data_IF_915905206905
#
_entry.id   IF_915905206905
#
_cell.length_a   1.000
_cell.length_b   1.000
_cell.length_c   1.000
_cell.angle_alpha   90.00
_cell.angle_beta   90.00
_cell.angle_gamma   90.00
#
_symmetry.space_group_name_H-M   'P 1'
#
loop_
_entity.id
_entity.type
_entity.pdbx_description
1 polymer ?
#
# COMPACT_ATOMS: atom_id res chain seq x y z
N UNK A 1 11.29 -8.35 -9.78
CA UNK A 1 9.64 -9.45 -10.18
C UNK A 1 9.51 -10.24 -11.27
N UNK A 2 9.20 -11.49 -11.28
CA UNK A 2 8.69 -11.96 -11.70
C UNK A 2 7.58 -11.58 -13.02
N UNK A 3 7.33 -12.35 -14.59
CA UNK A 3 6.70 -11.94 -15.58
C UNK A 3 5.65 -12.03 -14.97
N UNK A 4 5.18 -11.13 -14.96
CA UNK A 4 3.23 -11.52 -14.41
C UNK A 4 2.33 -12.33 -15.06
N UNK A 5 2.54 -12.22 -15.99
CA UNK A 5 1.68 -12.83 -17.40
C UNK A 5 1.91 -14.51 -17.12
N UNK A 6 3.79 -15.18 -16.09
CA UNK A 6 3.89 -15.81 -15.72
C UNK A 6 2.98 -16.70 -14.82
N UNK A 7 2.07 -16.23 -13.92
CA UNK A 7 0.65 -16.27 -13.00
C UNK A 7 -0.79 -16.53 -13.80
N UNK A 8 -0.82 -15.93 -15.16
CA UNK A 8 -1.94 -16.35 -16.02
C UNK A 8 -1.82 -17.45 -17.24
N UNK A 9 -0.94 -18.26 -17.43
CA UNK A 9 -0.88 -19.43 -17.73
C UNK A 9 -0.95 -20.73 -17.10
N UNK A 10 -0.99 -20.70 -15.72
CA UNK A 10 -1.42 -22.05 -15.29
C UNK A 10 -2.72 -22.17 -14.63
N UNK A 11 -3.70 -23.25 -15.40
CA UNK A 11 -5.24 -23.69 -15.13
C UNK A 11 -5.29 -23.64 -13.39
N UNK A 12 -6.38 -23.05 -13.49
CA UNK A 12 -6.61 -22.76 -11.76
C UNK A 12 -7.44 -23.93 -11.70
N UNK A 13 -6.72 -24.32 -10.40
CA UNK A 13 -7.34 -25.54 -9.61
C UNK A 13 -8.91 -25.18 -9.02
N UNK A 14 -9.88 -26.36 -9.64
CA UNK A 14 -11.23 -25.89 -8.88
C UNK A 14 -11.48 -25.81 -7.79
N UNK A 15 -11.91 -24.65 -7.42
CA UNK A 15 -12.45 -24.86 -5.85
C UNK A 15 -14.02 -25.25 -5.74
N UNK A 16 -13.92 -26.35 -4.77
CA UNK A 16 -15.68 -26.63 -4.70
C UNK A 16 -16.36 -25.45 -3.50
N UNK A 17 -17.45 -25.50 -3.82
CA UNK A 17 -18.58 -24.49 -3.26
C UNK A 17 -19.02 -25.24 -2.20
N UNK A 18 -18.92 -24.55 -1.07
CA UNK A 18 -20.05 -24.96 0.71
C UNK A 18 -20.85 -23.83 0.67
N UNK A 19 -21.90 -24.25 0.13
CA UNK A 19 -23.30 -22.72 0.11
C UNK A 19 -23.44 -22.93 1.60
N UNK A 20 -23.95 -21.85 2.29
CA UNK A 20 -24.74 -20.87 3.21
C UNK A 20 -24.94 -19.76 3.26
N UNK A 21 -26.41 -19.16 3.15
CA UNK A 21 -27.71 -18.03 3.25
C UNK A 21 -27.20 -17.48 4.80
N UNK A 22 -27.16 -16.73 5.42
CA UNK A 22 -28.13 -16.45 6.15
C UNK A 22 -28.13 -14.96 6.36
N UNK A 23 -29.30 -13.67 6.18
CA UNK A 23 -30.07 -12.88 7.03
C UNK A 23 -28.97 -11.50 7.66
N UNK A 24 -29.42 -10.44 7.22
CA UNK A 24 -29.16 -9.07 8.51
C UNK A 24 -30.00 -8.96 9.05
N UNK A 25 -29.66 -7.77 10.04
CA UNK A 25 -30.77 -7.09 10.99
C UNK A 25 -29.99 -5.67 10.78
N UNK A 26 -31.07 -4.72 11.53
CA UNK A 26 -31.25 -3.08 10.52
C UNK A 26 -31.26 -2.31 12.48
N UNK A 27 -30.29 -1.12 12.51
CA UNK A 27 -30.85 0.44 12.95
C UNK A 27 -30.14 0.63 14.10
N UNK A 28 -30.00 1.99 14.52
CA UNK A 28 -30.07 2.99 15.17
C UNK A 28 -29.98 2.59 16.90
N UNK A 29 -29.29 3.71 17.90
CA UNK A 29 -28.58 4.81 17.55
C UNK A 29 -28.69 5.83 19.25
N UNK A 30 -27.91 5.99 19.42
CA UNK A 30 -27.41 7.25 20.22
C UNK A 30 -26.52 7.14 21.17
N UNK A 31 -26.02 8.37 21.76
CA UNK A 31 -24.99 9.26 21.71
C UNK A 31 -25.53 9.96 23.20
N UNK A 32 -23.64 10.18 24.50
CA UNK A 32 -23.85 11.23 25.48
C UNK A 32 -22.16 10.91 25.67
N UNK A 33 -21.29 12.02 25.52
CA UNK A 33 -20.93 13.32 26.17
C UNK A 33 -19.99 12.91 27.22
N UNK A 34 -18.33 12.93 26.51
CA UNK A 34 -16.90 13.22 27.11
C UNK A 34 -16.77 14.73 28.26
N UNK A 35 -15.40 14.75 29.20
CA UNK A 35 -14.64 13.87 29.56
C UNK A 35 -14.08 14.83 30.47
N UNK A 36 -12.75 14.95 31.49
CA UNK A 36 -11.36 14.43 30.59
C UNK A 36 -10.95 13.97 32.16
N UNK A 37 -9.40 13.43 31.69
CA UNK A 37 -8.18 13.26 31.91
C UNK A 37 -7.10 12.86 31.56
N UNK A 38 -6.29 13.72 30.97
CA UNK A 38 -4.80 12.45 31.07
C UNK A 38 -4.27 11.97 32.10
N UNK A 39 -3.38 11.25 31.64
CA UNK A 39 -1.81 11.52 31.78
C UNK A 39 -1.05 10.83 30.92
N UNK A 40 0.11 11.77 30.69
CA UNK A 40 1.05 11.58 30.10
C UNK A 40 1.82 10.33 30.53
N UNK A 41 2.28 9.41 29.45
CA UNK A 41 3.35 8.58 29.38
C UNK A 41 3.52 7.94 28.32
N UNK A 42 4.42 8.60 27.39
CA UNK A 42 5.77 8.04 26.69
C UNK A 42 6.95 7.43 27.38
N UNK A 43 6.98 6.00 27.55
CA UNK A 43 7.98 5.61 26.37
C UNK A 43 7.59 4.55 25.90
N UNK A 44 7.84 4.13 24.20
CA UNK A 44 9.26 3.57 24.35
C UNK A 44 9.37 3.00 22.84
N UNK A 45 10.74 3.09 22.47
CA UNK A 45 10.72 2.70 20.83
C UNK A 45 10.64 0.92 21.28
N UNK A 46 9.49 0.94 20.93
CA UNK A 46 9.72 -0.93 20.65
C UNK A 46 9.54 -1.18 18.91
N UNK A 47 10.82 -1.87 18.62
CA UNK A 47 10.50 -2.38 17.09
C UNK A 47 9.02 -2.75 16.56
N UNK A 48 8.49 -2.37 16.30
CA UNK A 48 6.82 -3.17 15.90
C UNK A 48 7.44 -3.73 14.71
N UNK A 49 7.88 -4.89 14.74
CA UNK A 49 7.32 -5.99 13.50
C UNK A 49 6.99 -5.20 12.11
N UNK A 50 7.32 -5.74 11.15
CA UNK A 50 7.01 -5.31 9.78
C UNK A 50 5.41 -5.86 9.96
N UNK A 51 5.48 -7.27 10.01
CA UNK A 51 3.86 -7.83 9.52
C UNK A 51 3.08 -7.73 11.15
N UNK A 52 3.79 -7.12 11.66
CA UNK A 52 2.03 -6.51 12.61
C UNK A 52 1.68 -5.29 12.04
N UNK A 53 2.38 -4.55 10.80
CA UNK A 53 1.72 -3.22 10.44
C UNK A 53 0.27 -3.69 9.49
N UNK A 54 0.36 -5.54 8.87
CA UNK A 54 -0.75 -5.44 7.79
C UNK A 54 -2.09 -6.11 9.27
N UNK A 55 -3.11 -5.31 9.70
CA UNK A 55 -3.95 -5.29 10.39
C UNK A 55 -5.19 -5.87 9.94
N UNK A 56 -5.41 -5.72 8.26
CA UNK A 56 -6.47 -6.59 7.74
C UNK A 56 -6.60 -7.97 8.19
N UNK A 57 -7.29 -8.82 9.43
CA UNK A 57 -7.24 -9.77 9.25
C UNK A 57 -6.97 -10.71 8.35
N UNK A 58 -7.96 -10.92 7.17
CA UNK A 58 -7.90 -11.79 6.12
C UNK A 58 -5.89 -11.64 5.54
N UNK A 59 -6.09 -10.72 5.18
CA UNK A 59 -4.78 -10.67 4.29
C UNK A 59 -3.48 -11.19 5.67
N UNK A 60 -3.74 -10.91 6.99
CA UNK A 60 -2.72 -11.15 7.79
C UNK A 60 -2.38 -12.79 8.02
N UNK A 61 -4.30 -13.46 8.41
CA UNK A 61 -3.65 -15.09 7.84
C UNK A 61 -3.20 -15.74 6.96
N UNK A 62 -3.22 -14.84 5.82
CA UNK A 62 -3.24 -15.86 4.11
C UNK A 62 -1.46 -15.05 4.09
N UNK A 63 -0.95 -14.29 4.48
CA UNK A 63 0.42 -13.50 4.39
C UNK A 63 1.55 -14.27 5.49
N UNK A 64 0.97 -14.75 6.72
CA UNK A 64 1.16 -15.37 7.99
C UNK A 64 2.47 -16.44 7.20
N UNK A 65 2.18 -17.15 6.52
CA UNK A 65 3.45 -18.28 6.15
C UNK A 65 4.65 -17.29 4.93
N UNK A 66 4.55 -16.09 4.62
CA UNK A 66 5.46 -15.20 4.09
C UNK A 66 6.07 -15.00 4.96
N UNK A 67 5.44 -14.16 6.24
CA UNK A 67 6.25 -13.39 7.24
C UNK A 67 7.86 -14.28 7.73
N UNK A 68 7.24 -15.52 7.39
CA UNK A 68 8.09 -16.29 8.35
C UNK A 68 9.46 -16.50 7.33
N UNK A 69 9.32 -16.40 6.06
CA UNK A 69 10.15 -16.26 4.90
C UNK A 69 11.64 -15.67 5.44
N UNK A 70 13.04 -16.49 5.08
CA UNK A 70 13.79 -16.08 4.97
C UNK A 70 14.09 -14.51 4.71
N UNK A 71 13.43 -14.08 2.79
CA UNK A 71 13.53 -12.91 2.16
C UNK A 71 13.27 -12.40 3.27
N UNK A 72 11.89 -12.47 3.94
CA UNK A 72 11.10 -11.24 4.25
C UNK A 72 11.80 -10.40 6.07
N UNK A 73 12.57 -11.34 6.57
CA UNK A 73 13.75 -11.54 7.92
C UNK A 73 14.62 -10.13 7.41
N UNK A 74 15.07 -10.55 6.64
CA UNK A 74 16.33 -9.81 5.41
C UNK A 74 15.69 -8.76 5.24
N UNK A 75 14.54 -8.45 4.60
CA UNK A 75 14.14 -7.55 4.26
C UNK A 75 13.65 -6.02 5.48
N UNK A 76 13.05 -7.00 6.44
CA UNK A 76 13.03 -6.38 7.79
C UNK A 76 14.54 -5.72 8.23
N UNK A 77 15.23 -6.45 8.67
CA UNK A 77 16.85 -5.81 8.75
C UNK A 77 17.29 -4.79 7.98
N UNK A 78 17.06 -4.92 6.45
CA UNK A 78 17.56 -3.93 5.75
C UNK A 78 16.59 -2.48 6.14
N UNK A 79 15.30 -2.41 6.09
CA UNK A 79 14.26 -1.04 6.29
C UNK A 79 14.89 -0.69 7.89
N UNK A 80 14.98 -1.61 8.91
CA UNK A 80 15.90 -0.94 10.04
C UNK A 80 17.36 -0.35 9.91
N UNK A 81 18.22 -1.27 9.25
CA UNK A 81 19.24 -0.56 9.02
C UNK A 81 18.76 0.95 7.79
N UNK A 82 18.54 0.90 7.48
CA UNK A 82 18.08 1.96 6.21
C UNK A 82 17.36 3.07 6.77
N UNK A 83 16.58 3.02 8.23
CA UNK A 83 15.90 3.89 8.69
C UNK A 83 17.40 4.31 9.39
N UNK A 84 17.99 3.47 10.42
CA UNK A 84 19.22 4.01 10.90
C UNK A 84 20.01 5.38 10.54
N UNK A 85 20.42 4.40 9.12
CA UNK A 85 21.29 5.52 7.81
C UNK A 85 20.66 6.37 7.41
N UNK A 86 19.55 6.82 7.13
CA UNK A 86 18.90 7.85 6.88
C UNK A 86 18.79 8.84 8.20
N UNK A 87 18.55 8.45 9.40
CA UNK A 87 18.49 9.40 10.51
C UNK A 87 19.73 9.96 10.93
N UNK A 88 20.73 9.36 10.55
CA UNK A 88 21.97 9.33 10.87
C UNK A 88 22.92 10.30 10.15
N UNK A 89 21.87 11.00 8.73
CA UNK A 89 22.14 11.59 7.32
C UNK A 89 22.29 13.08 8.09
N UNK A 90 23.06 14.16 7.81
CA UNK A 90 23.09 15.48 7.99
C UNK A 90 22.00 15.81 6.98
N UNK A 91 21.11 17.29 7.34
CA UNK A 91 20.07 17.38 6.45
C UNK A 91 20.96 18.97 6.28
N UNK A 92 20.85 19.01 4.49
CA UNK A 92 21.22 20.37 4.16
C UNK A 92 20.76 21.43 4.03
N UNK A 93 21.42 22.39 5.12
CA UNK A 93 20.74 23.86 5.62
C UNK A 93 20.01 24.57 4.65
N UNK A 94 19.82 24.34 3.14
CA UNK A 94 19.71 24.69 1.64
C UNK A 94 18.05 25.03 1.76
N UNK A 95 17.40 24.19 2.16
CA UNK A 95 15.80 24.04 2.56
C UNK A 95 14.98 24.55 3.68
N UNK A 96 15.05 26.32 3.44
CA UNK A 96 14.40 26.97 4.28
C UNK A 96 13.08 27.29 3.69
N UNK A 97 12.38 26.51 3.42
CA UNK A 97 11.02 26.44 3.33
C UNK A 97 9.94 25.96 4.47
N UNK A 98 9.34 26.85 5.45
CA UNK A 98 8.94 26.78 6.52
C UNK A 98 7.88 25.36 6.68
N UNK A 99 7.43 24.40 5.69
CA UNK A 99 6.88 23.28 5.61
C UNK A 99 7.62 22.00 5.54
N UNK A 100 8.97 21.96 4.92
CA UNK A 100 9.48 21.48 4.56
C UNK A 100 10.46 20.49 5.89
N UNK A 101 10.04 20.47 7.35
CA UNK A 101 10.85 19.48 7.63
C UNK A 101 11.38 18.81 8.16
N UNK A 102 11.19 17.68 7.18
CA UNK A 102 11.15 16.27 6.57
C UNK A 102 12.91 16.27 6.75
N UNK A 103 12.89 15.68 7.82
CA UNK A 103 14.54 14.50 7.81
C UNK A 103 14.75 13.87 6.83
N UNK A 104 15.71 13.48 6.26
CA UNK A 104 16.05 12.32 5.15
C UNK A 104 14.71 10.91 6.01
N UNK A 105 14.20 10.51 4.80
CA UNK A 105 13.29 9.70 5.43
C UNK A 105 13.06 8.48 4.15
N UNK A 106 12.41 7.58 5.04
CA UNK A 106 12.00 6.16 4.09
C UNK A 106 10.35 6.65 3.96
N UNK A 107 9.86 6.56 2.77
CA UNK A 107 8.18 6.48 1.98
C UNK A 107 7.78 5.03 1.37
N UNK A 108 6.35 4.99 2.10
CA UNK A 108 5.68 6.30 3.04
C UNK A 108 6.35 5.91 4.15
N UNK A 109 5.64 6.55 5.41
CA UNK A 109 5.72 6.19 6.75
C UNK A 109 5.51 4.79 7.19
N UNK A 110 6.23 4.51 8.02
CA UNK A 110 6.47 2.84 8.40
C UNK A 110 4.86 2.18 8.58
N UNK A 111 3.53 3.11 9.06
CA UNK A 111 2.51 2.62 9.81
C UNK A 111 1.70 2.96 8.17
N UNK A 112 1.96 3.16 6.87
CA UNK A 112 1.17 3.18 5.89
C UNK A 112 2.06 1.94 4.68
N UNK A 113 2.89 1.42 5.50
CA UNK A 113 3.62 0.77 4.05
C UNK A 113 2.32 -0.54 3.80
N UNK A 114 1.33 -1.22 4.27
CA UNK A 114 0.59 -1.70 3.89
C UNK A 114 -0.80 -1.38 4.02
N UNK A 115 -1.12 0.29 3.95
CA UNK A 115 -2.37 1.07 3.44
C UNK A 115 -3.17 0.07 2.66
N UNK A 116 -2.31 0.00 1.68
CA UNK A 116 -3.23 -1.19 0.26
C UNK A 116 -3.90 -2.17 0.98
N UNK A 117 -3.39 -2.97 1.48
CA UNK A 117 -3.87 -4.34 2.09
C UNK A 117 -4.57 -3.82 2.95
N UNK A 118 -4.71 -3.12 4.08
CA UNK A 118 -5.66 -2.84 5.04
C UNK A 118 -6.63 -2.04 4.66
N UNK A 119 -6.91 -1.43 4.19
CA UNK A 119 -7.82 -0.54 3.22
C UNK A 119 -8.35 -1.36 2.40
N UNK A 120 -8.26 -2.38 1.83
CA UNK A 120 -8.84 -3.23 0.49
C UNK A 120 -9.03 -4.75 0.91
N UNK A 121 -9.69 -5.01 2.09
CA UNK A 121 -9.83 -6.97 2.43
C UNK A 121 -10.03 -7.39 1.33
N UNK A 122 -9.49 -8.93 1.68
CA UNK A 122 -9.31 -9.84 0.48
C UNK A 122 -10.56 -10.23 -0.44
N UNK A 123 -11.31 -10.44 0.27
CA UNK A 123 -12.31 -10.94 0.02
C UNK A 123 -13.48 -9.49 -0.82
N UNK A 124 -12.94 -8.51 -1.05
CA UNK A 124 -13.67 -7.29 -1.47
C UNK A 124 -12.81 -6.92 -2.68
N UNK A 125 -12.12 -7.81 -2.91
CA UNK A 125 -10.83 -7.49 -4.30
C UNK A 125 -11.94 -7.93 -5.28
N UNK A 126 -11.58 -6.37 -6.70
CA UNK A 126 -12.20 -6.81 -8.02
C UNK A 126 -11.28 -6.04 -8.64
N UNK A 127 -10.87 -5.54 -8.92
CA UNK A 127 -9.24 -5.35 -9.01
C UNK A 127 -8.31 -5.42 -8.80
N UNK A 128 -7.34 -5.71 -9.61
CA UNK A 128 -5.41 -5.42 -8.98
C UNK A 128 -4.93 -3.65 -9.87
N UNK A 129 -4.30 -3.02 -9.48
CA UNK A 129 -3.39 -1.65 -10.43
C UNK A 129 -1.96 -2.19 -9.54
N UNK A 130 -1.32 -2.29 -10.71
CA UNK A 130 0.02 -2.47 -10.12
C UNK A 130 1.30 -0.94 -10.18
N UNK A 131 1.65 -0.51 -9.26
CA UNK A 131 2.96 0.31 -9.58
C UNK A 131 4.13 -0.17 -9.36
N UNK A 132 5.10 0.97 -9.55
CA UNK A 132 6.30 0.17 -9.68
C UNK A 132 6.98 0.54 -7.77
N UNK A 133 7.45 1.82 -7.63
CA UNK A 133 7.96 2.47 -6.31
C UNK A 133 6.70 3.27 -5.88
N UNK A 134 6.97 4.02 -4.38
CA UNK A 134 6.11 5.09 -4.02
C UNK A 134 6.57 5.97 -4.74
N UNK A 135 5.44 7.25 -4.74
CA UNK A 135 6.42 8.55 -4.69
C UNK A 135 7.59 8.74 -3.93
N UNK A 136 8.61 9.06 -4.13
CA UNK A 136 9.83 10.12 -3.27
C UNK A 136 9.95 11.02 -2.82
N UNK A 137 8.80 12.27 -3.04
CA UNK A 137 8.67 13.71 -2.35
C UNK A 137 7.76 13.52 -1.29
N UNK A 138 8.52 14.15 -0.73
CA UNK A 138 7.59 14.67 1.19
C UNK A 138 6.48 14.71 1.17
N UNK A 139 5.48 13.83 1.65
CA UNK A 139 3.99 13.73 2.03
C UNK A 139 3.16 13.42 0.85
N UNK A 140 3.94 12.76 -0.11
CA UNK A 140 3.26 12.71 -1.32
C UNK A 140 2.51 10.70 -1.19
N UNK A 141 3.46 9.93 -1.03
CA UNK A 141 3.02 8.81 -0.50
C UNK A 141 2.50 8.33 0.38
N UNK A 142 1.12 7.71 0.38
CA UNK A 142 0.72 7.06 1.78
C UNK A 142 0.41 5.81 1.57
N UNK A 143 0.99 4.75 0.62
CA UNK A 143 0.72 3.35 0.56
C UNK A 143 -0.03 2.48 -0.48
N UNK A 144 -0.47 3.70 -1.39
CA UNK A 144 -1.60 3.46 -2.69
C UNK A 144 -0.51 3.30 -3.39
N UNK A 145 -0.69 3.13 -4.98
CA UNK A 145 0.02 2.96 -5.96
C UNK A 145 -0.62 4.43 -6.80
N UNK A 146 -0.07 5.37 -7.69
CA UNK A 146 -0.32 6.04 -8.15
C UNK A 146 -1.43 7.42 -7.23
N UNK A 147 -1.26 7.17 -6.07
CA UNK A 147 -1.98 7.93 -5.39
C UNK A 147 -1.63 8.94 -4.59
N UNK A 148 -1.77 10.09 -4.42
CA UNK A 148 -0.88 11.17 -3.28
C UNK A 148 -2.04 11.42 -2.34
N UNK A 149 -1.65 12.07 -1.23
CA UNK A 149 -2.41 12.96 -0.38
C UNK A 149 -2.98 13.81 -0.63
N UNK A 150 -4.45 14.12 0.40
CA UNK A 150 -5.27 15.35 0.22
C UNK A 150 -4.71 16.66 0.11
N UNK A 151 -4.86 17.29 -0.86
CA UNK A 151 -3.53 18.77 -0.53
C UNK A 151 -2.22 18.68 -1.85
N UNK A 152 -2.09 17.86 -1.64
CA UNK A 152 -1.24 17.83 -2.87
C UNK A 152 -1.36 17.70 -4.16
N UNK A 153 -1.05 18.31 -4.93
CA UNK A 153 -1.07 18.22 -6.16
C UNK A 153 -0.90 16.88 -7.09
N UNK A 154 -1.93 16.42 -7.96
CA UNK A 154 -1.75 15.28 -8.99
C UNK A 154 -0.49 14.95 -9.35
N UNK A 155 0.46 13.75 -9.37
CA UNK A 155 1.45 13.91 -10.37
C UNK A 155 1.28 13.30 -11.97
N UNK A 156 2.12 13.78 -12.65
CA UNK A 156 2.00 13.79 -14.46
C UNK A 156 0.75 12.40 -14.41
N UNK A 157 1.75 11.14 -13.99
CA UNK A 157 1.28 10.08 -13.72
C UNK A 157 -0.48 9.81 -13.74
N UNK A 158 -1.00 10.35 -12.86
CA UNK A 158 -1.90 10.42 -12.02
C UNK A 158 -3.12 11.19 -13.32
N UNK A 159 -2.84 12.54 -13.06
CA UNK A 159 -3.37 13.53 -14.69
C UNK A 159 -3.76 12.48 -15.95
N UNK A 160 -3.04 11.61 -15.81
CA UNK A 160 -3.36 11.26 -17.11
C UNK A 160 -4.03 10.13 -17.13
N UNK A 161 -3.94 9.71 -15.62
CA UNK A 161 -5.05 8.23 -15.59
C UNK A 161 -6.54 9.01 -15.42
N UNK A 162 -6.67 10.57 -14.46
CA UNK A 162 -7.72 11.24 -14.80
C UNK A 162 -8.46 11.72 -16.12
N UNK A 163 -7.50 11.92 -16.75
CA UNK A 163 -7.80 12.21 -18.27
C UNK A 163 -8.50 11.37 -19.42
N UNK A 164 -7.82 9.83 -19.41
CA UNK A 164 -8.08 8.85 -19.45
C UNK A 164 -9.62 8.40 -19.03
N UNK A 165 -9.63 8.59 -18.15
CA UNK A 165 -11.13 8.11 -17.03
C UNK A 165 -12.11 8.73 -17.53
N UNK A 166 -11.95 10.15 -17.74
CA UNK A 166 -12.77 11.27 -18.36
C UNK A 166 -13.46 10.67 -19.54
N UNK A 167 -12.39 10.64 -20.76
CA UNK A 167 -12.46 10.71 -22.07
C UNK A 167 -12.98 9.09 -22.19
N UNK A 168 -12.86 8.07 -21.65
CA UNK A 168 -13.71 6.91 -21.64
C UNK A 168 -15.02 6.85 -21.30
N UNK A 169 -14.63 7.14 -20.09
CA UNK A 169 -16.34 6.80 -19.23
C UNK A 169 -16.96 8.15 -18.50
N UNK A 170 -16.91 8.97 -19.43
CA UNK A 170 -17.52 10.55 -18.51
C UNK A 170 -17.00 11.17 -17.14
N UNK A 171 -16.07 10.75 -16.15
CA UNK A 171 -16.23 10.73 -14.61
C UNK A 171 -15.52 12.24 -14.82
N UNK A 172 -16.10 13.03 -14.09
CA UNK A 172 -15.29 14.13 -14.11
C UNK A 172 -14.27 14.23 -13.14
N UNK A 173 -12.93 15.11 -13.25
CA UNK A 173 -11.73 14.88 -13.11
C UNK A 173 -11.56 15.47 -11.81
N UNK A 174 -11.05 14.47 -10.82
CA UNK A 174 -10.92 15.32 -9.54
C UNK A 174 -10.26 16.53 -9.02
N UNK A 175 -10.47 17.65 -8.39
CA UNK A 175 -9.18 18.26 -7.90
C UNK A 175 -8.12 18.14 -6.81
N UNK A 176 -8.29 16.42 -6.54
CA UNK A 176 -7.20 15.96 -5.37
C UNK A 176 -6.60 14.68 -6.37
N UNK A 177 -5.54 14.57 -5.51
CA UNK A 177 -5.07 13.27 -6.25
C UNK A 177 -4.94 11.58 -5.00
N UNK A 178 -5.76 11.80 -4.29
CA UNK A 178 -6.68 10.73 -3.43
C UNK A 178 -6.95 9.52 -3.98
N UNK A 179 -7.11 8.23 -4.00
CA UNK A 179 -7.64 7.42 -4.29
C UNK A 179 -7.94 6.51 -3.29
N UNK A 180 -8.24 6.71 -2.32
CA UNK A 180 -8.40 6.25 -1.13
C UNK A 180 -9.39 5.35 -1.46
N UNK A 181 -10.59 6.22 -2.02
CA UNK A 181 -11.78 5.64 -2.42
C UNK A 181 -11.83 4.43 -3.34
N UNK A 182 -11.15 4.08 -4.15
CA UNK A 182 -10.81 3.33 -4.95
C UNK A 182 -10.52 1.95 -4.44
N UNK A 183 -10.00 2.46 -3.47
CA UNK A 183 -9.60 1.33 -2.53
C UNK A 183 -10.19 -0.02 -2.29
N UNK A 184 -10.87 1.41 -1.16
CA UNK A 184 -12.15 0.47 -0.17
C UNK A 184 -13.28 -0.13 -1.15
N UNK A 185 -13.21 0.37 -2.39
CA UNK A 185 -14.14 -0.12 -3.57
C UNK A 185 -13.80 -1.48 -4.01
N UNK A 186 -12.54 -2.09 -3.23
CA UNK A 186 -12.19 -3.28 -4.08
C UNK A 186 -11.46 -3.36 -5.26
N UNK A 187 -10.35 -2.03 -5.09
CA UNK A 187 -9.10 -1.56 -5.97
C UNK A 187 -7.81 -1.89 -5.46
N UNK A 188 -7.21 -3.25 -5.41
CA UNK A 188 -6.16 -3.19 -4.60
C UNK A 188 -4.69 -2.23 -5.49
N UNK A 189 -4.28 -1.22 -5.30
CA UNK A 189 -3.49 -0.67 -5.64
C UNK A 189 -2.32 -0.50 -5.11
N UNK A 190 -1.26 -1.99 -5.65
CA UNK A 190 -0.08 -2.62 -5.17
C UNK A 190 0.88 -1.83 -5.77
N UNK A 191 1.86 -1.57 -5.21
CA UNK A 191 3.20 -1.42 -5.76
C UNK A 191 3.87 -2.59 -5.89
N UNK A 192 5.44 -2.74 -6.70
CA UNK A 192 5.94 -3.77 -6.66
C UNK A 192 7.11 -3.81 -5.96
N UNK A 193 7.74 -2.44 -5.66
CA UNK A 193 8.23 -2.12 -4.48
C UNK A 193 7.35 -1.28 -3.28
N UNK A 194 7.75 -1.44 -1.84
CA UNK A 194 6.65 -0.71 -0.84
C UNK A 194 7.39 0.18 -0.21
N UNK A 195 8.67 0.79 -0.44
CA UNK A 195 9.18 1.52 0.36
C UNK A 195 10.49 2.36 -0.84
N UNK A 196 10.75 3.80 -0.19
CA UNK A 196 11.59 4.21 -1.37
C UNK A 196 12.51 5.36 0.04
N UNK A 197 13.43 5.49 -0.44
CA UNK A 197 13.99 6.53 0.20
C UNK A 197 13.91 7.97 -0.46
N UNK A 198 14.05 9.08 0.25
CA UNK A 198 13.16 9.87 -0.12
C UNK A 198 14.29 10.95 -1.34
N UNK A 199 13.76 11.46 -2.08
CA UNK A 199 14.58 11.84 -3.32
C UNK A 199 15.46 10.97 -4.31
N UNK A 200 15.06 9.79 -3.95
CA UNK A 200 16.15 8.73 -4.88
C UNK A 200 15.02 7.53 -4.96
N UNK A 201 14.43 7.65 -6.21
CA UNK A 201 13.85 6.67 -7.10
C UNK A 201 14.22 5.52 -7.36
N UNK A 202 13.46 4.25 -6.94
CA UNK A 202 14.12 3.13 -6.91
C UNK A 202 15.09 2.50 -6.05
N UNK A 203 15.61 3.04 -5.17
CA UNK A 203 16.45 3.09 -4.17
C UNK A 203 16.23 1.91 -3.09
N UNK A 204 15.32 1.20 -3.20
CA UNK A 204 15.21 -0.12 -2.14
C UNK A 204 14.52 -1.40 -3.60
N UNK A 205 14.75 -1.01 -4.56
CA UNK A 205 14.57 -2.11 -5.85
C UNK A 205 15.49 -3.48 -5.08
N UNK A 206 15.46 -4.32 -5.63
CA UNK A 206 15.96 -5.74 -5.40
C UNK A 206 16.03 -6.12 -3.86
N UNK A 207 15.71 -5.62 -2.70
CA UNK A 207 15.27 -5.81 -1.39
C UNK A 207 14.37 -6.99 -0.88
N UNK A 208 13.58 -6.92 -2.09
CA UNK A 208 12.97 -8.36 -1.51
C UNK A 208 11.38 -7.92 -1.19
N UNK A 209 11.23 -6.56 -1.93
CA UNK A 209 9.67 -6.48 -1.52
C UNK A 209 9.36 -6.95 -2.72
N UNK A 210 9.85 -7.40 -4.34
CA UNK A 210 9.25 -8.01 -5.18
C UNK A 210 8.83 -9.18 -4.82
N UNK A 211 9.57 -9.74 -3.99
CA UNK A 211 9.30 -11.42 -3.94
C UNK A 211 8.11 -11.07 -2.85
N UNK A 212 7.82 -10.33 -2.18
CA UNK A 212 6.66 -9.81 -0.92
C UNK A 212 4.97 -10.00 -2.05
N UNK A 213 5.27 -8.46 -3.08
CA UNK A 213 4.51 -8.28 -3.96
C UNK A 213 3.91 -9.56 -4.82
N UNK A 214 5.29 -10.43 -5.40
CA UNK A 214 4.94 -11.60 -6.48
C UNK A 214 4.10 -12.34 -5.58
N UNK A 215 3.89 -12.78 -4.23
CA UNK A 215 3.23 -13.61 -3.52
C UNK A 215 1.97 -13.09 -3.26
N UNK A 216 1.88 -11.63 -2.79
CA UNK A 216 0.54 -11.23 -2.71
C UNK A 216 -0.32 -11.35 -4.16
N UNK A 217 0.27 -10.62 -5.66
CA UNK A 217 -0.30 -11.20 -5.99
C UNK A 217 -0.84 -13.09 -6.76
N UNK A 218 0.13 -13.80 -6.59
CA UNK A 218 -0.24 -15.14 -6.57
C UNK A 218 -1.15 -15.42 -5.51
N UNK A 219 -1.21 -15.20 -3.94
CA UNK A 219 -2.63 -15.16 -3.59
C UNK A 219 -4.04 -14.37 -4.11
N UNK A 220 -4.06 -13.56 -4.46
CA UNK A 220 -5.43 -12.95 -5.14
C UNK A 220 -5.74 -13.98 -6.63
N UNK A 221 -4.13 -14.14 -7.62
CA UNK A 221 -4.43 -15.10 -8.81
C UNK A 221 -5.08 -16.30 -8.59
N UNK A 222 -4.37 -16.95 -7.07
CA UNK A 222 -5.29 -18.30 -6.95
C UNK A 222 -5.93 -18.39 -6.19
N UNK A 223 -6.65 -17.70 -5.03
CA UNK A 223 -7.92 -17.56 -4.09
C UNK A 223 -8.51 -16.88 -4.62
N UNK A 224 -8.61 -15.50 -5.52
CA UNK A 224 -10.01 -14.89 -5.50
C UNK A 224 -10.65 -14.85 -6.88
N UNK A 225 -11.41 -14.73 -6.81
CA UNK A 225 -12.66 -15.10 -7.88
C UNK A 225 -12.64 -13.52 -8.66
N UNK A 226 -13.18 -13.88 -9.96
CA UNK A 226 -13.13 -13.01 -11.44
C UNK A 226 -12.43 -11.39 -11.10
N UNK A 227 -11.50 -11.42 -10.37
CA UNK A 227 -10.25 -10.16 -10.57
C UNK A 227 -9.78 -10.05 -11.61
N UNK A 228 -9.69 -8.36 -12.18
CA UNK A 228 -9.28 -8.00 -13.11
C UNK A 228 -8.03 -7.54 -12.87
N UNK A 229 -6.84 -7.86 -13.54
CA UNK A 229 -5.33 -7.16 -13.43
C UNK A 229 -5.26 -5.72 -14.44
N UNK A 230 -4.80 -4.36 -14.00
CA UNK A 230 -4.27 -3.60 -14.85
C UNK A 230 -2.74 -2.94 -14.58
N UNK A 231 -2.19 -3.91 -16.10
CA UNK A 231 -0.77 -4.03 -16.03
C UNK A 231 -0.17 -2.56 -16.61
N UNK A 232 0.41 -1.52 -16.29
CA UNK A 232 0.74 -0.51 -16.81
C UNK A 232 2.20 -0.52 -16.58
N UNK A 233 2.72 -0.40 -18.32
CA UNK A 233 4.37 -0.31 -18.48
C UNK A 233 4.48 -1.61 -18.40
N UNK A 234 6.44 -1.40 -18.39
CA UNK A 234 7.15 -2.79 -18.75
C UNK A 234 6.98 -3.36 -17.15
N UNK A 235 7.13 -2.29 -16.12
CA UNK A 235 7.76 -2.96 -14.77
C UNK A 235 6.46 -3.60 -14.35
N UNK A 236 5.04 -3.55 -14.67
CA UNK A 236 4.18 -4.05 -14.41
C UNK A 236 3.71 -5.66 -15.33
N UNK A 237 4.53 -5.38 -16.25
CA UNK A 237 4.15 -6.60 -16.99
C UNK A 237 5.32 -7.82 -16.85
#
# INVERSE_FOLDING_TARGET
>A
MSDIRSFFTKDRPAKRRAASDIEAPTKKAKASSSPPVDPVSSPESSSTTLSALVTEPTWNDLLAPEFKKAYFKQLEAFLDREQKYVQAKPVPILSMTHSCRKKAAIFPPRHEIFAALNLCPFDSINVVIIGQDPYHGPGQAHGLCFSVARGVPPPPSLKNIYKEANKDVGIPVPTHGSLLSWCRQGVLMLNAVLTVRATEANSHKKQGWETFTDAVIRLVNDQADHVVFLLWGKPAQ
#
